data_IF_385877924679
#
_entry.id   IF_385877924679
#
_cell.length_a   1.000
_cell.length_b   1.000
_cell.length_c   1.000
_cell.angle_alpha   90.00
_cell.angle_beta   90.00
_cell.angle_gamma   90.00
#
_symmetry.space_group_name_H-M   'P 1'
#
loop_
_entity.id
_entity.type
_entity.pdbx_description
1 polymer ?
#
# COMPACT_ATOMS: atom_id res chain seq x y z
N UNK A 1 -16.55 55.77 -61.94
CA UNK A 1 -16.07 54.74 -61.89
C UNK A 1 -15.50 53.81 -60.06
N UNK A 2 -16.35 53.16 -60.07
CA UNK A 2 -16.15 52.73 -58.65
C UNK A 2 -15.02 51.92 -57.94
N UNK A 3 -14.41 52.00 -56.87
CA UNK A 3 -13.44 51.38 -56.68
C UNK A 3 -13.79 50.21 -55.71
N UNK A 4 -13.51 48.80 -56.11
CA UNK A 4 -13.95 48.13 -54.97
C UNK A 4 -12.25 47.37 -54.58
N UNK A 5 -13.10 47.79 -53.24
CA UNK A 5 -12.32 47.70 -52.04
C UNK A 5 -11.79 46.14 -52.31
N UNK A 6 -10.62 46.24 -52.19
CA UNK A 6 -9.81 44.32 -52.00
C UNK A 6 -10.26 44.29 -50.32
N UNK A 7 -10.62 42.80 -50.57
CA UNK A 7 -10.97 41.99 -49.57
C UNK A 7 -9.52 41.41 -49.45
N UNK A 8 -8.80 41.87 -48.10
CA UNK A 8 -7.45 41.53 -47.59
C UNK A 8 -7.86 40.37 -46.94
N UNK A 9 -7.64 38.92 -47.78
CA UNK A 9 -7.53 37.61 -47.26
C UNK A 9 -6.57 37.22 -46.40
N UNK A 10 -7.00 37.47 -44.54
CA UNK A 10 -5.75 37.00 -43.67
C UNK A 10 -4.97 35.76 -44.26
N UNK A 11 -3.21 36.06 -44.02
CA UNK A 11 -2.20 35.38 -44.77
C UNK A 11 -2.79 33.83 -44.03
N UNK A 12 -2.96 32.93 -44.48
CA UNK A 12 -3.06 31.57 -44.29
C UNK A 12 -2.06 31.77 -43.28
N UNK A 13 -1.69 30.91 -42.20
CA UNK A 13 -0.21 30.93 -41.47
C UNK A 13 0.57 29.44 -42.18
N UNK A 14 1.83 30.29 -42.48
CA UNK A 14 2.23 29.13 -43.45
C UNK A 14 2.58 28.09 -42.46
N UNK A 15 1.94 27.00 -42.67
CA UNK A 15 1.59 25.58 -41.74
C UNK A 15 2.90 24.61 -42.42
N UNK A 16 3.55 24.03 -41.62
CA UNK A 16 4.78 23.65 -41.68
C UNK A 16 4.87 22.85 -42.09
N UNK A 17 6.12 22.43 -43.55
CA UNK A 17 6.64 21.38 -44.94
C UNK A 17 5.61 19.87 -44.00
N UNK A 18 5.07 19.62 -44.78
CA UNK A 18 4.25 17.82 -44.84
C UNK A 18 2.98 17.86 -44.37
N UNK A 19 2.36 19.25 -43.50
CA UNK A 19 1.04 19.41 -43.04
C UNK A 19 0.17 20.40 -43.85
N UNK A 20 -1.09 19.17 -44.46
CA UNK A 20 -2.66 19.80 -44.99
C UNK A 20 -3.37 20.84 -43.94
N UNK A 21 -3.53 21.59 -44.37
CA UNK A 21 -4.53 22.43 -43.96
C UNK A 21 -5.95 21.50 -42.99
N UNK A 22 -6.57 20.62 -43.50
CA UNK A 22 -7.27 19.77 -43.12
C UNK A 22 -6.49 19.17 -41.42
N UNK A 23 -5.22 18.82 -41.08
CA UNK A 23 -4.34 18.04 -40.27
C UNK A 23 -3.94 19.50 -39.27
N UNK A 24 -3.67 20.40 -39.63
CA UNK A 24 -3.24 21.81 -39.17
C UNK A 24 -2.99 21.68 -37.88
N UNK A 25 -4.03 21.29 -37.15
CA UNK A 25 -4.35 21.54 -35.56
C UNK A 25 -4.48 19.88 -35.00
N UNK A 26 -4.18 18.55 -35.47
CA UNK A 26 -4.19 17.76 -35.26
C UNK A 26 -3.44 17.29 -33.82
N UNK A 27 -2.16 17.74 -34.10
CA UNK A 27 -0.85 17.66 -32.73
C UNK A 27 -1.30 18.48 -31.79
N UNK A 28 -2.61 19.44 -31.53
CA UNK A 28 -3.21 19.97 -31.00
C UNK A 28 -4.28 19.24 -29.67
N UNK A 29 -4.82 18.29 -30.69
CA UNK A 29 -6.17 17.76 -30.10
C UNK A 29 -5.24 16.16 -29.60
N UNK A 30 -4.25 15.72 -30.32
CA UNK A 30 -3.59 14.58 -29.90
C UNK A 30 -2.92 14.81 -28.92
N UNK A 31 -2.15 16.14 -28.23
CA UNK A 31 -1.73 16.06 -27.11
C UNK A 31 -2.40 16.74 -26.01
N UNK A 32 -3.53 17.29 -26.48
CA UNK A 32 -5.01 17.68 -25.25
C UNK A 32 -4.84 16.29 -25.16
N UNK A 33 -5.57 15.16 -25.64
CA UNK A 33 -6.06 13.88 -25.46
C UNK A 33 -4.87 12.74 -24.68
N UNK A 34 -3.55 13.46 -25.04
CA UNK A 34 -3.05 12.67 -24.23
C UNK A 34 -2.55 13.13 -22.93
N UNK A 35 -2.93 14.34 -22.85
CA UNK A 35 -2.62 15.00 -21.06
C UNK A 35 -3.58 14.35 -20.41
N UNK A 36 -5.08 13.84 -20.76
CA UNK A 36 -6.36 13.73 -20.34
C UNK A 36 -5.54 12.27 -19.86
N UNK A 37 -5.16 11.63 -20.75
CA UNK A 37 -5.52 10.00 -20.53
C UNK A 37 -4.25 9.94 -19.62
N UNK A 38 -3.13 10.80 -19.50
CA UNK A 38 -1.87 11.05 -18.92
C UNK A 38 -2.62 10.98 -17.21
N UNK A 39 -2.79 11.78 -16.94
CA UNK A 39 -4.03 12.59 -15.94
C UNK A 39 -4.76 11.57 -15.14
N UNK A 40 -5.83 10.60 -16.02
CA UNK A 40 -6.63 9.55 -16.05
C UNK A 40 -5.63 8.66 -15.32
N UNK A 41 -4.45 8.37 -15.63
CA UNK A 41 -3.57 6.89 -15.31
C UNK A 41 -3.06 7.53 -14.01
N UNK A 42 -2.63 8.33 -13.89
CA UNK A 42 -2.00 8.90 -12.58
C UNK A 42 -2.91 8.92 -11.26
N UNK A 43 -4.33 9.80 -11.81
CA UNK A 43 -5.23 9.53 -10.25
C UNK A 43 -5.68 8.00 -10.39
N UNK A 44 -5.83 7.30 -11.26
CA UNK A 44 -5.62 5.72 -11.04
C UNK A 44 -4.95 5.18 -10.29
N UNK A 45 -3.88 5.14 -10.55
CA UNK A 45 -2.68 4.90 -9.60
C UNK A 45 -2.27 5.58 -8.38
N UNK A 46 -2.59 6.27 -8.34
CA UNK A 46 -2.11 7.02 -6.93
C UNK A 46 -3.77 7.19 -6.18
N UNK A 47 -4.68 6.72 -6.69
CA UNK A 47 -5.56 5.99 -5.49
C UNK A 47 -6.33 4.46 -5.62
N UNK A 48 -5.24 3.63 -6.26
CA UNK A 48 -5.37 2.45 -6.22
C UNK A 48 -4.97 2.07 -4.47
N UNK A 49 -3.64 2.73 -4.34
CA UNK A 49 -3.18 2.63 -2.84
C UNK A 49 -3.20 2.68 -1.87
N UNK A 50 -4.20 4.49 -1.85
CA UNK A 50 -5.13 4.94 -0.36
C UNK A 50 -6.75 4.20 -0.67
N UNK A 51 -6.77 3.55 -1.18
CA UNK A 51 -8.31 2.89 -1.23
C UNK A 51 -7.98 2.05 -0.95
N UNK A 52 -7.43 0.82 -1.62
CA UNK A 52 -6.78 -0.18 -1.00
C UNK A 52 -6.25 -0.06 0.80
N UNK A 53 -5.81 0.66 1.12
CA UNK A 53 -5.23 1.09 2.53
C UNK A 53 -6.45 1.19 3.78
N UNK A 54 -7.42 1.85 2.49
CA UNK A 54 -8.93 2.24 3.19
C UNK A 54 -9.71 0.82 3.82
N UNK A 55 -9.53 -0.06 2.66
CA UNK A 55 -10.52 -1.56 2.69
C UNK A 55 -9.73 -2.05 3.28
N UNK A 56 -8.11 -2.53 3.26
CA UNK A 56 -8.09 -3.76 3.81
C UNK A 56 -7.40 -3.15 5.06
N UNK A 57 -6.88 -2.13 5.71
CA UNK A 57 -6.98 -1.47 6.86
C UNK A 57 -5.45 -0.44 6.93
N UNK A 58 -5.25 0.51 7.51
CA UNK A 58 -4.08 1.33 7.01
C UNK A 58 -3.39 0.86 8.06
N UNK A 59 -2.00 0.70 7.53
CA UNK A 59 -0.75 0.17 8.66
C UNK A 59 -0.50 1.26 9.55
N UNK A 60 -0.61 0.95 10.42
CA UNK A 60 -0.44 1.80 11.83
C UNK A 60 0.63 1.31 12.43
N UNK A 61 0.73 -0.18 12.22
CA UNK A 61 1.67 -0.86 12.91
C UNK A 61 2.73 -0.92 12.24
N UNK A 62 4.81 -1.03 12.90
CA UNK A 62 5.73 -1.54 11.70
C UNK A 62 5.83 -2.78 12.08
N UNK A 63 6.27 -2.94 10.77
CA UNK A 63 6.71 -4.66 10.68
C UNK A 63 7.24 -5.52 11.76
N UNK A 64 7.83 -5.04 12.86
CA UNK A 64 8.25 -5.44 14.10
C UNK A 64 7.57 -5.76 15.20
N UNK A 65 6.51 -4.48 15.48
CA UNK A 65 5.30 -4.93 16.13
C UNK A 65 4.19 -5.99 15.56
N UNK A 66 4.22 -5.86 14.21
CA UNK A 66 2.97 -6.90 13.76
C UNK A 66 3.77 -8.17 13.71
N UNK A 67 4.79 -8.41 13.66
CA UNK A 67 5.71 -9.89 14.31
C UNK A 67 5.31 -9.80 15.49
N UNK A 68 6.06 -8.94 16.48
CA UNK A 68 5.38 -9.29 17.54
C UNK A 68 3.75 -9.66 18.19
N UNK A 69 3.28 -8.94 17.18
CA UNK A 69 1.66 -9.56 17.94
C UNK A 69 1.44 -10.66 17.20
N UNK A 70 1.38 -11.46 16.44
CA UNK A 70 1.35 -12.28 15.23
C UNK A 70 1.75 -13.33 16.27
N UNK A 71 3.21 -12.94 16.85
CA UNK A 71 3.38 -14.13 18.14
C UNK A 71 3.42 -14.30 18.98
N UNK A 72 2.31 -12.81 20.23
CA UNK A 72 1.86 -13.41 20.96
C UNK A 72 0.25 -14.54 20.49
N UNK A 73 -0.19 -13.86 19.37
CA UNK A 73 -1.38 -14.80 19.10
C UNK A 73 -1.41 -16.00 19.03
N UNK A 74 -0.27 -16.78 18.00
CA UNK A 74 0.50 -17.89 18.01
C UNK A 74 0.72 -18.28 19.13
N UNK A 75 1.08 -18.20 20.26
CA UNK A 75 1.48 -18.39 21.49
C UNK A 75 0.60 -18.43 22.64
N UNK A 76 -0.19 -17.46 22.22
CA UNK A 76 -1.08 -17.27 23.54
C UNK A 76 -0.39 -16.71 24.71
N UNK A 77 0.18 -15.71 24.40
CA UNK A 77 1.77 -15.05 25.86
C UNK A 77 1.82 -13.69 24.80
N UNK A 78 1.16 -13.05 25.86
CA UNK A 78 1.42 -11.31 25.78
C UNK A 78 2.53 -10.91 26.38
N UNK A 79 3.88 -11.54 26.15
CA UNK A 79 5.14 -11.43 26.95
C UNK A 79 5.97 -11.69 25.77
N UNK A 80 5.56 -12.46 24.55
CA UNK A 80 6.52 -12.63 23.65
C UNK A 80 6.88 -11.20 22.50
N UNK A 81 7.67 -11.35 22.65
CA UNK A 81 8.44 -10.11 21.17
C UNK A 81 9.31 -10.53 19.89
N UNK A 82 9.20 -9.84 18.70
CA UNK A 82 10.32 -10.10 17.65
C UNK A 82 11.23 -9.51 18.02
N UNK A 83 12.28 -10.43 17.75
CA UNK A 83 13.46 -9.38 17.62
C UNK A 83 13.93 -9.43 16.40
N UNK A 84 14.40 -8.49 16.08
CA UNK A 84 15.23 -7.87 14.78
C UNK A 84 15.83 -6.84 15.13
N UNK A 85 17.17 -7.28 14.33
CA UNK A 85 17.17 -8.47 13.33
C UNK A 85 17.74 -9.88 14.12
N UNK A 86 17.04 -10.67 13.10
CA UNK A 86 17.57 -12.22 13.80
C UNK A 86 18.98 -12.08 14.30
N UNK A 87 19.52 -13.01 15.59
CA UNK A 87 20.53 -13.32 15.96
C UNK A 87 21.10 -14.05 14.88
N UNK A 88 23.04 -13.69 14.75
CA UNK A 88 23.26 -14.34 13.44
C UNK A 88 23.48 -15.97 13.95
N UNK A 89 23.34 -16.77 14.70
CA UNK A 89 23.53 -18.12 15.46
C UNK A 89 21.98 -18.66 15.23
N UNK A 90 20.84 -17.81 14.67
CA UNK A 90 19.55 -18.69 14.81
C UNK A 90 19.24 -19.89 13.60
N UNK A 91 18.15 -20.69 13.55
CA UNK A 91 18.09 -21.45 12.59
C UNK A 91 18.19 -20.20 10.90
N UNK A 92 19.03 -20.97 9.93
CA UNK A 92 19.59 -22.40 9.54
C UNK A 92 21.00 -22.09 9.80
N UNK A 93 21.69 -21.13 10.83
CA UNK A 93 23.08 -21.84 11.25
C UNK A 93 23.63 -21.97 12.54
N UNK A 94 22.20 -22.44 13.24
CA UNK A 94 22.81 -23.23 14.27
C UNK A 94 22.20 -22.60 15.38
N UNK A 95 21.21 -22.30 15.70
CA UNK A 95 20.18 -22.02 17.29
C UNK A 95 19.00 -22.09 17.22
N UNK A 96 18.24 -22.20 18.45
CA UNK A 96 17.12 -22.09 18.74
C UNK A 96 16.00 -21.40 17.91
N UNK A 97 15.57 -21.79 17.31
CA UNK A 97 14.09 -21.92 16.72
C UNK A 97 13.49 -20.55 17.14
N UNK A 98 12.52 -19.48 16.87
CA UNK A 98 11.98 -18.41 17.36
C UNK A 98 10.89 -19.07 18.18
N UNK A 99 10.66 -18.44 19.26
CA UNK A 99 9.97 -18.97 20.97
C UNK A 99 10.54 -20.51 20.82
N UNK A 100 11.51 -20.87 20.58
CA UNK A 100 11.60 -22.03 21.10
C UNK A 100 11.66 -22.44 22.87
N UNK A 101 10.78 -23.90 22.95
CA UNK A 101 10.55 -23.92 24.44
C UNK A 101 9.02 -23.24 24.54
N UNK A 102 8.47 -23.02 24.04
CA UNK A 102 7.37 -22.20 24.68
C UNK A 102 6.42 -23.32 24.72
N UNK A 103 5.53 -23.28 25.81
CA UNK A 103 4.59 -24.33 26.12
C UNK A 103 2.80 -23.77 25.97
N UNK A 104 3.08 -22.34 25.92
CA UNK A 104 1.45 -21.41 26.09
C UNK A 104 0.86 -21.87 24.88
N UNK A 105 1.12 -22.25 23.50
CA UNK A 105 0.50 -23.12 22.44
C UNK A 105 -0.54 -23.11 22.31
N UNK A 106 -1.74 -23.48 22.18
CA UNK A 106 -2.53 -24.25 22.25
C UNK A 106 -3.40 -24.81 21.22
N UNK A 107 -2.16 -24.32 20.62
CA UNK A 107 -2.61 -25.75 18.89
C UNK A 107 -2.66 -27.58 19.05
N UNK A 108 -3.27 -28.35 18.60
CA UNK A 108 -3.32 -29.38 18.64
C UNK A 108 -2.07 -29.72 17.41
N UNK A 109 -1.21 -30.59 18.52
CA UNK A 109 -0.04 -30.83 17.45
C UNK A 109 -0.45 -32.73 16.99
N UNK A 110 -0.36 -32.70 15.83
CA UNK A 110 -0.24 -34.17 15.22
C UNK A 110 -0.11 -33.78 13.52
N UNK A 111 -0.31 -35.16 12.73
CA UNK A 111 0.16 -35.38 11.53
C UNK A 111 -0.24 -34.02 10.65
N UNK A 112 -1.58 -33.40 10.67
CA UNK A 112 -2.34 -32.66 10.19
C UNK A 112 -2.33 -31.37 11.66
N UNK A 113 -1.37 -30.55 12.10
CA UNK A 113 -1.56 -29.76 13.41
C UNK A 113 -3.20 -29.06 12.98
N UNK A 114 -3.62 -28.67 14.15
CA UNK A 114 -4.66 -27.42 13.82
C UNK A 114 -4.62 -26.14 14.45
N UNK A 115 -4.62 -25.29 13.76
CA UNK A 115 -4.37 -23.96 14.77
C UNK A 115 -5.80 -23.55 15.93
N UNK A 116 -5.36 -23.53 17.30
CA UNK A 116 -6.32 -23.17 18.20
C UNK A 116 -7.17 -21.29 17.86
N UNK A 117 -6.08 -20.88 17.53
CA UNK A 117 -5.93 -19.39 17.10
C UNK A 117 -7.53 -18.93 16.21
N UNK A 118 -8.26 -18.26 15.98
CA UNK A 118 -9.00 -17.63 15.43
C UNK A 118 -8.40 -17.26 14.47
N UNK A 119 -8.51 -17.21 13.42
CA UNK A 119 -8.31 -16.33 11.81
C UNK A 119 -8.19 -14.91 12.22
N UNK A 120 -6.90 -14.27 12.35
CA UNK A 120 -7.15 -12.54 12.77
C UNK A 120 -7.03 -11.76 11.40
N UNK A 121 -7.75 -10.79 11.22
CA UNK A 121 -7.37 -9.84 10.01
C UNK A 121 -6.51 -8.60 10.26
N UNK A 122 -6.05 -8.32 9.99
CA UNK A 122 -5.23 -6.75 10.49
C UNK A 122 -5.57 -5.38 11.39
N UNK A 123 -6.39 -5.24 11.02
CA UNK A 123 -8.06 -4.52 11.55
C UNK A 123 -7.82 -5.04 12.99
N UNK A 124 -7.90 -6.34 12.83
CA UNK A 124 -8.20 -7.06 14.42
C UNK A 124 -6.94 -7.29 15.20
N UNK A 125 -5.79 -7.44 14.30
CA UNK A 125 -4.73 -7.14 15.41
C UNK A 125 -4.18 -6.33 15.85
N UNK A 126 -4.41 -4.55 14.85
CA UNK A 126 -4.56 -3.44 15.49
C UNK A 126 -5.40 -3.08 16.90
N UNK A 127 -6.46 -3.42 16.65
CA UNK A 127 -7.72 -3.04 17.83
C UNK A 127 -7.28 -4.15 19.30
N UNK A 128 -6.15 -5.13 18.94
CA UNK A 128 -6.36 -5.71 20.15
C UNK A 128 -4.76 -5.29 20.38
N UNK A 129 -3.61 -4.64 19.82
CA UNK A 129 -2.63 -4.17 20.54
C UNK A 129 -3.04 -2.87 20.93
N UNK A 130 -3.95 -1.78 20.64
CA UNK A 130 -3.98 -0.72 20.81
C UNK A 130 -5.13 -0.91 22.52
N UNK A 131 -5.66 -2.02 22.44
CA UNK A 131 -6.45 -2.36 23.56
C UNK A 131 -5.70 -2.77 24.55
N UNK A 132 -4.40 -3.65 24.40
CA UNK A 132 -3.73 -3.94 25.19
C UNK A 132 -2.58 -2.54 25.53
N UNK A 133 -2.38 -1.89 24.93
CA UNK A 133 -1.39 -1.16 25.33
C UNK A 133 -2.36 0.38 26.43
N UNK A 134 -3.44 0.23 26.19
CA UNK A 134 -4.22 1.42 26.43
C UNK A 134 -4.77 0.31 27.92
N UNK A 135 -4.90 -0.64 28.20
CA UNK A 135 -5.00 -1.37 29.75
C UNK A 135 -3.30 -0.96 30.11
N UNK A 136 -2.70 -1.44 29.42
CA UNK A 136 -1.24 -1.27 30.44
C UNK A 136 -0.81 0.35 30.86
N UNK A 137 -1.54 1.38 29.95
CA UNK A 137 -1.33 2.75 30.43
C UNK A 137 -2.69 2.95 31.36
N UNK A 138 -3.42 2.32 31.93
CA UNK A 138 -4.35 2.76 32.69
C UNK A 138 -4.25 2.16 33.99
N UNK A 139 -3.01 1.12 34.11
CA UNK A 139 -2.43 0.42 35.09
C UNK A 139 -1.15 1.39 36.07
N UNK A 140 -1.68 2.54 37.14
CA UNK A 140 -0.63 2.99 37.25
C UNK A 140 0.52 2.00 38.09
N UNK A 141 1.91 2.00 37.25
CA UNK A 141 3.00 1.31 37.81
C UNK A 141 3.13 1.67 39.39
N UNK A 142 2.83 0.86 40.26
CA UNK A 142 3.25 0.74 41.79
C UNK A 142 5.03 0.38 42.12
#
# INVERSE_FOLDING_TARGET
>A
MSETSSQATAPAAALPIGTTSTWARMHRWLKRGLYVCLFGLVIEGSMTVPVMAVWYGWPTLSLTEICSELLKVRFSDDSLECHHPYPMGGPPFGGPPEAAGQRTAQDEWGIQPKPRYQRIGFRELVRIHDERVARQSAVPRR
#
